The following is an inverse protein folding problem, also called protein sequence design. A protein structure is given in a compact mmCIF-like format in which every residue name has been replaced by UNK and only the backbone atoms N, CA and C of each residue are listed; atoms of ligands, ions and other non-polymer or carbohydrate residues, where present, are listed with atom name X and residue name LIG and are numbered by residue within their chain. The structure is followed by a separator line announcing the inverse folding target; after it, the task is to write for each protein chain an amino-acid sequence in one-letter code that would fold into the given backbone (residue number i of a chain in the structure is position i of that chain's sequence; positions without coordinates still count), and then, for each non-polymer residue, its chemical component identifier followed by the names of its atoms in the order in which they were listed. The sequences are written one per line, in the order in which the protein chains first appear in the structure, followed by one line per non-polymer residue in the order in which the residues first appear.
data_IF_144785809152
#
_entry.id   IF_144785809152
#
_cell.length_a   1.000
_cell.length_b   1.000
_cell.length_c   1.000
_cell.angle_alpha   90.00
_cell.angle_beta   90.00
_cell.angle_gamma   90.00
#
_symmetry.space_group_name_H-M   'P 1'
#
loop_
_entity.id
_entity.type
_entity.pdbx_description
1 polymer ?
#
# COMPACT_ATOMS: atom_id res chain seq x y z
N UNK A 1 -7.54 -33.20 14.86
CA UNK A 1 -8.21 -32.40 14.88
C UNK A 1 -7.79 -31.11 14.53
N UNK A 2 -7.02 -31.34 13.31
CA UNK A 2 -6.36 -29.96 12.88
C UNK A 2 -6.69 -28.92 12.48
N UNK A 3 -6.82 -27.69 13.57
CA UNK A 3 -6.77 -26.19 13.27
C UNK A 3 -7.40 -26.00 11.86
N UNK A 4 -8.65 -24.76 12.70
CA UNK A 4 -8.80 -23.81 11.35
C UNK A 4 -8.06 -22.94 11.94
N UNK A 5 -7.41 -22.11 10.46
CA UNK A 5 -6.54 -20.40 11.07
C UNK A 5 -7.44 -19.55 10.95
N UNK A 6 -8.38 -19.48 11.41
CA UNK A 6 -9.11 -18.19 11.30
C UNK A 6 -8.97 -16.81 11.78
N UNK A 7 -7.88 -16.66 11.36
CA UNK A 7 -6.57 -15.60 11.78
C UNK A 7 -6.12 -14.77 10.74
N UNK A 8 -6.07 -15.65 9.41
CA UNK A 8 -4.59 -14.75 8.61
C UNK A 8 -5.47 -13.41 8.02
N UNK A 9 -6.71 -12.47 7.62
CA UNK A 9 -7.25 -11.77 7.34
C UNK A 9 -6.54 -10.49 7.88
N UNK A 10 -7.08 -10.93 9.88
CA UNK A 10 -6.68 -9.44 10.33
C UNK A 10 -5.42 -9.44 10.49
N UNK A 11 -4.25 -10.22 10.34
CA UNK A 11 -2.53 -10.52 10.15
C UNK A 11 -2.58 -9.55 8.80
N UNK A 12 -3.26 -9.67 7.98
CA UNK A 12 -2.89 -9.23 6.76
C UNK A 12 -3.21 -7.19 6.96
N UNK A 13 -4.69 -7.33 7.53
CA UNK A 13 -4.76 -5.39 7.97
C UNK A 13 -4.08 -5.51 9.02
N UNK A 14 -3.80 -5.54 9.80
CA UNK A 14 -2.27 -5.62 10.52
C UNK A 14 -1.12 -4.97 10.14
N UNK A 15 -0.69 -5.67 9.17
CA UNK A 15 0.60 -5.33 8.22
C UNK A 15 0.21 -3.88 7.16
N UNK A 16 -1.33 -3.87 6.81
CA UNK A 16 -1.36 -2.68 5.99
C UNK A 16 -1.48 -1.60 7.29
N UNK A 17 -1.60 -1.46 8.20
CA UNK A 17 -1.86 -0.75 9.19
C UNK A 17 -0.45 -0.23 9.28
N UNK A 18 0.23 -1.14 10.06
CA UNK A 18 2.04 -0.90 10.38
C UNK A 18 2.74 -0.83 8.94
N UNK A 19 2.73 -0.72 7.31
CA UNK A 19 2.71 -0.43 6.70
C UNK A 19 2.45 1.70 6.39
N UNK A 20 0.86 1.62 6.61
CA UNK A 20 0.64 2.83 6.48
C UNK A 20 1.12 3.64 7.82
N UNK A 21 1.41 3.16 8.95
CA UNK A 21 2.21 3.54 10.48
C UNK A 21 3.77 4.45 9.44
N UNK A 22 4.21 3.37 9.11
CA UNK A 22 6.21 3.15 8.51
C UNK A 22 6.15 4.37 7.30
N UNK A 23 4.34 4.66 6.37
CA UNK A 23 4.88 5.64 5.50
C UNK A 23 4.26 7.02 6.09
N UNK A 24 3.96 6.89 7.23
CA UNK A 24 3.54 8.09 8.39
C UNK A 24 4.82 9.24 8.89
N UNK A 25 5.30 8.19 9.38
CA UNK A 25 6.36 8.35 10.16
C UNK A 25 7.65 8.85 9.34
N UNK A 26 7.85 8.03 7.79
CA UNK A 26 8.84 8.25 6.93
C UNK A 26 8.64 9.99 6.26
N UNK A 27 7.42 9.86 6.10
CA UNK A 27 6.23 11.69 5.53
C UNK A 27 7.27 12.73 5.85
N UNK A 28 7.27 13.05 7.32
CA UNK A 28 8.10 14.42 7.91
C UNK A 28 9.44 14.28 7.38
N UNK A 29 10.26 13.09 7.05
CA UNK A 29 11.55 13.23 6.84
C UNK A 29 11.68 13.18 5.32
N UNK A 30 10.77 12.37 4.20
CA UNK A 30 10.57 12.52 3.25
C UNK A 30 10.36 13.97 2.63
N UNK A 31 9.38 15.18 3.34
CA UNK A 31 9.30 16.21 2.96
C UNK A 31 10.54 16.81 3.15
N UNK A 32 11.17 16.85 4.54
CA UNK A 32 12.69 17.62 4.81
C UNK A 32 13.41 17.48 3.24
N UNK A 33 13.64 16.19 3.04
CA UNK A 33 14.87 15.63 1.57
C UNK A 33 13.83 16.50 0.65
N UNK A 34 12.87 16.19 0.19
CA UNK A 34 12.45 17.12 -0.85
C UNK A 34 12.19 18.76 -0.92
N UNK A 35 11.93 18.81 0.29
CA UNK A 35 12.40 20.67 0.29
C UNK A 35 14.12 21.09 0.60
N UNK A 36 14.92 20.14 0.72
CA UNK A 36 16.50 20.33 0.28
C UNK A 36 16.84 19.78 -1.17
N UNK A 37 15.97 19.28 -1.45
CA UNK A 37 16.46 18.76 -3.10
C UNK A 37 16.20 20.62 -4.40
N UNK A 38 15.02 21.19 -3.21
CA UNK A 38 14.72 22.42 -3.95
C UNK A 38 15.66 23.91 -3.76
N UNK A 39 16.40 23.32 -2.57
CA UNK A 39 17.73 24.46 -2.57
C UNK A 39 18.36 24.99 -3.33
N UNK A 40 18.30 24.56 -4.88
CA UNK A 40 19.34 25.16 -5.62
C UNK A 40 17.89 25.83 -6.45
N UNK A 41 18.77 27.35 -7.05
CA UNK A 41 17.72 28.28 -7.95
C UNK A 41 16.65 27.92 -8.46
N UNK A 42 17.56 27.04 -9.36
CA UNK A 42 16.96 26.37 -10.98
C UNK A 42 16.05 25.42 -10.43
N UNK A 43 15.55 25.03 -9.56
CA UNK A 43 15.00 23.95 -9.00
C UNK A 43 13.41 23.83 -9.13
N UNK A 44 13.05 22.40 -9.40
CA UNK A 44 11.27 22.25 -9.85
C UNK A 44 10.86 21.84 -9.04
N UNK A 45 9.35 21.90 -8.74
CA UNK A 45 8.88 20.95 -7.55
C UNK A 45 8.81 19.56 -8.59
N UNK A 46 9.46 19.54 -9.29
CA UNK A 46 9.67 17.86 -10.03
C UNK A 46 10.98 17.24 -9.08
N UNK A 47 12.15 18.36 -9.01
CA UNK A 47 13.27 18.38 -8.26
C UNK A 47 12.60 17.99 -6.64
N UNK A 48 11.97 18.42 -5.99
CA UNK A 48 10.91 18.07 -4.87
C UNK A 48 10.20 16.60 -5.10
N UNK A 49 9.26 16.57 -6.07
CA UNK A 49 8.80 15.07 -5.91
C UNK A 49 9.83 14.10 -6.22
N UNK A 50 10.78 13.98 -6.93
CA UNK A 50 11.91 13.03 -7.19
C UNK A 50 12.88 12.56 -5.59
N UNK A 51 12.78 13.93 -5.08
CA UNK A 51 13.56 13.64 -3.49
C UNK A 51 12.34 13.14 -2.66
N UNK A 52 11.13 13.21 -2.60
CA UNK A 52 10.08 13.43 -1.40
C UNK A 52 10.39 11.95 -1.96
N UNK A 53 9.71 11.24 -3.87
CA UNK A 53 9.77 9.72 -3.62
C UNK A 53 10.95 9.27 -4.44
N UNK A 54 11.80 9.23 -3.44
CA UNK A 54 13.14 8.67 -3.28
C UNK A 54 13.30 7.98 -1.67
N UNK A 55 12.93 9.33 -0.87
CA UNK A 55 12.67 8.52 0.42
C UNK A 55 11.09 7.59 0.75
N UNK A 56 10.23 8.26 0.16
CA UNK A 56 9.26 7.09 0.04
C UNK A 56 9.19 5.80 -0.91
N UNK A 57 10.20 5.73 -1.06
CA UNK A 57 9.73 4.82 -2.18
C UNK A 57 9.40 3.42 -1.95
N UNK A 58 10.88 2.96 -0.56
CA UNK A 58 10.60 1.37 0.00
C UNK A 58 9.12 1.42 0.79
N UNK A 59 9.00 2.66 1.92
CA UNK A 59 7.30 2.83 2.47
C UNK A 59 6.18 2.61 1.59
N UNK A 60 6.03 2.99 0.38
CA UNK A 60 5.41 3.00 -0.88
C UNK A 60 4.83 1.94 -1.14
N UNK A 61 6.44 0.99 -1.71
CA UNK A 61 5.98 -0.29 -2.16
C UNK A 61 5.80 -1.23 -1.04
N UNK A 62 6.28 -1.21 0.13
CA UNK A 62 5.63 -2.07 0.90
C UNK A 62 4.02 -2.11 1.01
N UNK A 63 3.94 -0.80 1.26
CA UNK A 63 2.27 -0.58 1.29
C UNK A 63 1.56 -1.20 -0.07
N UNK A 64 1.80 -1.05 -1.04
CA UNK A 64 1.35 -1.90 -2.34
C UNK A 64 1.69 -3.14 -2.58
N UNK A 65 2.45 -3.92 -1.58
CA UNK A 65 2.41 -5.18 -1.81
C UNK A 65 1.09 -5.63 -0.91
N UNK A 66 1.19 -5.15 -0.02
CA UNK A 66 0.44 -5.18 1.19
C UNK A 66 -1.26 -5.34 0.44
N UNK A 67 -1.32 -4.24 -0.03
CA UNK A 67 -2.28 -3.78 -0.54
C UNK A 67 -2.74 -4.38 -1.78
N UNK A 68 -2.03 -4.86 -2.76
CA UNK A 68 -2.48 -5.35 -3.82
C UNK A 68 -2.45 -6.88 -2.91
N UNK A 69 -1.88 -7.99 -2.44
CA UNK A 69 -2.37 -9.02 -1.66
C UNK A 69 -3.40 -9.36 -1.21
N UNK A 70 -3.76 -7.44 -0.17
CA UNK A 70 -5.27 -8.08 0.14
C UNK A 70 -6.34 -7.99 -0.38
N UNK A 71 -5.89 -7.39 -1.50
CA UNK A 71 -6.64 -7.31 -2.50
C UNK A 71 -7.36 -8.52 -4.19
N UNK A 72 -6.21 -9.17 -3.70
CA UNK A 72 -5.98 -10.62 -4.86
C UNK A 72 -7.04 -11.59 -3.74
N UNK A 73 -6.60 -11.86 -2.05
CA UNK A 73 -7.27 -12.29 -1.37
C UNK A 73 -9.12 -11.60 -1.38
N UNK A 74 -9.36 -10.83 -1.45
CA UNK A 74 -10.66 -10.54 -1.50
C UNK A 74 -11.77 -10.67 -2.88
N UNK A 75 -11.00 -10.54 -3.97
CA UNK A 75 -11.01 -11.03 -5.21
C UNK A 75 -11.74 -12.45 -5.11
N UNK A 76 -10.86 -13.29 -4.29
CA UNK A 76 -11.38 -14.80 -4.88
C UNK A 76 -12.91 -14.89 -3.90
N UNK A 77 -13.11 -14.12 -3.42
CA UNK A 77 -15.12 -13.76 -2.69
C UNK A 77 -15.79 -13.04 -4.24
N UNK A 78 -15.17 -11.96 -5.12
CA UNK A 78 -15.73 -11.31 -6.10
C UNK A 78 -16.03 -12.39 -7.55
N UNK A 79 -14.94 -13.46 -7.54
CA UNK A 79 -15.29 -14.52 -8.56
C UNK A 79 -16.39 -15.04 -8.64
N UNK A 80 -17.02 -15.41 -6.70
CA UNK A 80 -17.74 -16.09 -6.37
C UNK A 80 -18.81 -15.58 -6.67
N UNK A 81 -19.20 -14.45 -6.23
CA UNK A 81 -20.25 -13.98 -6.64
C UNK A 81 -21.12 -13.04 -7.95
N UNK A 82 -19.43 -13.36 -8.83
CA UNK A 82 -19.85 -13.04 -10.19
C UNK A 82 -20.24 -14.42 -10.97
N UNK A 83 -19.68 -15.38 -10.71
CA UNK A 83 -20.32 -16.94 -10.94
C UNK A 83 -21.69 -17.32 -10.41
N UNK A 84 -21.98 -16.80 -8.89
CA UNK A 84 -23.36 -16.67 -8.46
C UNK A 84 -24.49 -15.75 -9.06
N UNK A 85 -24.20 -14.58 -9.55
CA UNK A 85 -25.10 -14.15 -10.35
C UNK A 85 -25.05 -14.27 -11.37
N UNK A 86 -23.81 -15.00 -12.43
CA UNK A 86 -24.29 -15.88 -13.89
C UNK A 86 -24.88 -17.20 -13.97
N UNK A 87 -24.92 -17.90 -12.68
CA UNK A 87 -26.10 -19.06 -12.38
C UNK A 87 -27.05 -18.79 -12.14
N UNK A 88 -27.15 -17.80 -11.74
CA UNK A 88 -28.74 -17.36 -11.56
C UNK A 88 -29.79 -16.82 -12.66
N UNK A 89 -28.92 -16.31 -13.83
CA UNK A 89 -29.47 -15.55 -14.62
C UNK A 89 -29.58 -16.80 -15.96
N UNK A 90 -29.14 -18.04 -15.60
CA UNK A 90 -29.55 -19.31 -16.81
C UNK A 90 -30.74 -20.15 -16.14
#
# INVERSE_FOLDING_TARGET
MDEVPKNKNKNLLLLIYLSLGLNLITAPLALFIGGMATDPPDSTQLDFLKGFLFIQAIPLFILFIFLAWYSIRKSKYAYAGIAFFCLLSY
#
